data_IF_045625700368
#
_entry.id   IF_045625700368
#
_cell.length_a   1.000
_cell.length_b   1.000
_cell.length_c   1.000
_cell.angle_alpha   90.00
_cell.angle_beta   90.00
_cell.angle_gamma   90.00
#
_symmetry.space_group_name_H-M   'P 1'
#
loop_
_entity.id
_entity.type
_entity.pdbx_description
1 polymer ?
#
# COMPACT_ATOMS: atom_id res chain seq x y z
N UNK A 1 48.39 -35.58 -0.29
CA UNK A 1 47.14 -35.23 -0.56
C UNK A 1 46.87 -33.70 -0.98
N UNK A 2 47.00 -33.45 -2.30
CA UNK A 2 46.64 -31.59 -1.79
C UNK A 2 45.47 -31.60 -2.07
N UNK A 3 45.54 -30.54 -0.97
CA UNK A 3 43.50 -29.89 -0.62
C UNK A 3 43.30 -28.53 -2.10
N UNK A 4 42.87 -28.71 -2.63
CA UNK A 4 42.39 -27.66 -4.07
C UNK A 4 41.06 -27.10 -3.01
N UNK A 5 41.28 -25.71 -2.63
CA UNK A 5 40.37 -24.80 -2.53
C UNK A 5 39.91 -24.00 -3.19
N UNK A 6 38.57 -24.33 -3.98
CA UNK A 6 38.45 -23.95 -4.71
C UNK A 6 37.43 -22.51 -4.32
N UNK A 7 37.94 -21.68 -3.98
CA UNK A 7 36.97 -20.14 -4.00
C UNK A 7 36.08 -19.93 -5.26
N UNK A 8 34.99 -20.59 -4.87
CA UNK A 8 33.15 -20.13 -5.67
C UNK A 8 33.13 -18.57 -5.42
N UNK A 9 33.36 -17.62 -6.39
CA UNK A 9 33.11 -16.43 -6.07
C UNK A 9 31.36 -16.69 -6.15
N UNK A 10 30.90 -16.19 -5.19
CA UNK A 10 30.01 -15.71 -4.66
C UNK A 10 29.51 -14.57 -5.72
N UNK A 11 28.74 -14.47 -6.67
CA UNK A 11 28.27 -13.20 -7.25
C UNK A 11 26.82 -12.86 -6.91
N UNK A 12 27.17 -11.78 -5.90
CA UNK A 12 26.27 -10.90 -5.31
C UNK A 12 25.44 -10.15 -6.52
N UNK A 13 24.85 -10.26 -6.86
CA UNK A 13 23.64 -9.74 -7.45
C UNK A 13 22.99 -8.50 -6.75
N UNK A 14 23.75 -7.80 -6.48
CA UNK A 14 22.92 -6.43 -5.87
C UNK A 14 21.90 -5.95 -7.03
N UNK A 15 20.86 -6.48 -6.79
CA UNK A 15 19.86 -5.79 -7.61
C UNK A 15 19.51 -4.41 -6.76
N UNK A 16 20.09 -3.75 -7.58
CA UNK A 16 19.79 -2.03 -7.14
C UNK A 16 18.63 -1.63 -7.68
N UNK A 17 17.58 -1.71 -6.72
CA UNK A 17 16.52 -0.87 -7.06
C UNK A 17 16.57 0.28 -7.39
N UNK A 18 16.66 0.39 -9.10
CA UNK A 18 16.42 2.10 -9.60
C UNK A 18 14.83 2.13 -9.09
N UNK A 19 14.68 3.32 -8.17
CA UNK A 19 13.70 3.86 -7.25
C UNK A 19 12.67 4.18 -8.86
N UNK A 20 11.59 3.33 -8.77
CA UNK A 20 11.20 3.59 -10.43
C UNK A 20 9.98 2.61 -10.72
N UNK A 21 10.92 1.24 -10.97
CA UNK A 21 9.63 -0.12 -11.01
C UNK A 21 10.28 -1.28 -10.57
N UNK A 22 9.37 -2.27 -9.65
CA UNK A 22 10.08 -3.37 -9.33
C UNK A 22 9.85 -4.52 -11.16
N UNK A 23 10.97 -5.59 -10.68
CA UNK A 23 11.82 -6.61 -12.07
C UNK A 23 11.10 -7.64 -11.68
N UNK A 24 10.13 -7.68 -10.48
CA UNK A 24 9.67 -9.22 -10.24
C UNK A 24 8.49 -9.36 -8.87
N UNK A 25 7.48 -9.50 -9.07
CA UNK A 25 6.55 -9.38 -8.20
C UNK A 25 4.99 -10.31 -9.41
N UNK A 26 4.24 -10.17 -8.75
CA UNK A 26 2.69 -10.44 -9.41
C UNK A 26 2.65 -9.61 -10.55
N UNK A 27 2.69 -10.04 -11.66
CA UNK A 27 1.84 -8.98 -12.35
C UNK A 27 0.57 -8.40 -12.43
N UNK A 28 0.39 -7.31 -13.47
CA UNK A 28 -0.35 -6.38 -13.68
C UNK A 28 -0.57 -5.80 -15.21
N UNK A 29 -2.18 -5.51 -15.25
CA UNK A 29 -1.88 -4.47 -16.69
C UNK A 29 -3.18 -3.77 -16.00
N UNK A 30 -2.70 -2.62 -15.24
CA UNK A 30 -3.47 -1.50 -15.22
C UNK A 30 -3.73 -0.91 -16.53
N UNK A 31 -5.20 -0.27 -16.21
CA UNK A 31 -5.75 0.89 -17.05
C UNK A 31 -6.83 1.78 -16.14
N UNK A 32 -7.09 2.74 -16.59
CA UNK A 32 -7.97 4.00 -16.34
C UNK A 32 -9.27 3.60 -15.30
N UNK A 33 -9.86 2.15 -16.22
CA UNK A 33 -11.07 1.66 -15.77
C UNK A 33 -11.06 0.35 -14.69
N UNK A 34 -9.39 0.39 -14.20
CA UNK A 34 -8.76 -1.15 -13.41
C UNK A 34 -8.45 -0.18 -11.57
N UNK A 35 -7.57 0.29 -11.94
CA UNK A 35 -6.89 0.84 -10.86
C UNK A 35 -6.80 2.21 -10.24
N UNK A 36 -6.96 3.12 -10.98
CA UNK A 36 -6.74 4.38 -11.63
C UNK A 36 -7.39 4.59 -10.54
N UNK A 37 -8.74 4.50 -10.95
CA UNK A 37 -10.41 5.20 -10.23
C UNK A 37 -10.24 4.82 -8.44
N UNK A 38 -9.99 3.68 -8.18
CA UNK A 38 -9.56 3.41 -6.86
C UNK A 38 -8.36 4.25 -6.23
N UNK A 39 -7.42 4.58 -6.82
CA UNK A 39 -6.42 5.23 -6.75
C UNK A 39 -6.51 6.78 -6.41
N UNK A 40 -7.74 7.39 -7.28
CA UNK A 40 -8.07 8.48 -7.08
C UNK A 40 -8.92 8.90 -5.31
N UNK A 41 -10.01 7.53 -5.52
CA UNK A 41 -10.67 7.23 -4.36
C UNK A 41 -9.77 7.52 -3.22
N UNK A 42 -8.95 6.49 -3.01
CA UNK A 42 -8.17 6.00 -2.17
C UNK A 42 -6.96 7.82 -1.78
N UNK A 43 -6.65 8.17 -2.30
CA UNK A 43 -6.18 9.92 -2.49
C UNK A 43 -7.26 11.00 -1.51
N UNK A 44 -8.66 10.80 -2.03
CA UNK A 44 -9.88 11.55 -1.44
C UNK A 44 -10.13 11.20 -0.42
N UNK A 45 -10.18 9.57 0.48
CA UNK A 45 -10.56 9.49 1.45
C UNK A 45 -9.56 9.01 2.34
N UNK A 46 -8.96 7.89 1.92
CA UNK A 46 -7.97 6.98 3.62
C UNK A 46 -6.26 7.52 3.34
N UNK A 47 -5.89 7.98 2.34
CA UNK A 47 -4.56 8.83 2.52
C UNK A 47 -4.83 10.37 3.24
N UNK A 48 -6.09 11.09 3.66
CA UNK A 48 -6.09 11.61 4.60
C UNK A 48 -6.50 11.59 5.83
N UNK A 49 -6.61 12.81 6.45
CA UNK A 49 -5.76 13.91 6.43
C UNK A 49 -4.21 13.83 6.81
N UNK A 50 -3.43 15.09 7.14
CA UNK A 50 -2.31 14.92 7.19
C UNK A 50 -1.47 13.97 7.83
N UNK A 51 -0.27 13.52 7.31
CA UNK A 51 0.84 12.33 7.55
C UNK A 51 1.31 13.20 8.88
N UNK A 52 1.64 12.32 10.68
CA UNK A 52 2.29 12.57 11.19
C UNK A 52 4.44 12.36 10.84
N UNK A 53 4.82 12.59 11.97
CA UNK A 53 6.25 12.24 11.56
C UNK A 53 6.76 10.92 11.27
N UNK A 54 7.17 10.16 10.11
CA UNK A 54 7.46 9.04 9.60
C UNK A 54 6.40 7.95 9.67
N UNK A 55 5.19 8.61 9.51
CA UNK A 55 3.95 7.67 9.17
C UNK A 55 3.25 7.10 8.14
N UNK A 56 2.73 5.89 8.04
CA UNK A 56 3.09 5.05 6.90
C UNK A 56 1.20 4.38 7.07
N UNK A 57 0.38 4.89 5.85
CA UNK A 57 -1.10 4.27 5.76
C UNK A 57 -0.66 3.26 4.57
N UNK A 58 -1.69 2.56 4.55
CA UNK A 58 -1.58 1.35 3.82
C UNK A 58 -3.43 1.22 3.32
N UNK A 59 -3.90 0.58 1.86
CA UNK A 59 -4.99 0.18 1.35
C UNK A 59 -4.37 -0.59 1.11
N UNK A 60 -5.29 -2.33 0.78
CA UNK A 60 -5.30 -3.02 0.73
C UNK A 60 -6.80 -3.07 -0.69
N UNK A 61 -6.79 -3.35 -1.60
CA UNK A 61 -8.08 -3.28 -2.40
C UNK A 61 -7.86 -4.04 -3.79
N UNK A 62 -9.25 -4.51 -4.39
CA UNK A 62 -9.15 -5.23 -5.50
C UNK A 62 -9.58 -3.79 -6.51
N UNK A 63 -8.89 -4.26 -7.60
CA UNK A 63 -9.54 -4.18 -8.78
C UNK A 63 -10.50 -4.25 -9.14
N UNK A 64 -11.00 -4.14 -10.70
CA UNK A 64 -12.00 -4.33 -11.62
C UNK A 64 -11.91 -5.94 -11.69
N UNK A 65 -10.56 -6.48 -12.52
CA UNK A 65 -10.19 -7.43 -12.58
C UNK A 65 -10.05 -8.68 -11.79
N UNK A 66 -10.32 -8.23 -10.52
CA UNK A 66 -9.73 -8.81 -9.27
C UNK A 66 -8.64 -9.03 -8.62
N UNK A 67 -7.63 -8.06 -9.26
CA UNK A 67 -6.09 -7.84 -9.04
C UNK A 67 -6.62 -7.23 -7.69
N UNK A 68 -5.54 -8.10 -6.56
CA UNK A 68 -5.51 -7.67 -5.41
C UNK A 68 -4.22 -6.39 -5.44
N UNK A 69 -4.16 -5.07 -4.61
CA UNK A 69 -3.18 -4.05 -4.93
C UNK A 69 -2.52 -3.77 -3.78
N UNK A 70 -1.51 -3.67 -2.85
CA UNK A 70 -1.19 -3.25 -1.75
C UNK A 70 -0.93 -1.78 -2.04
N UNK A 71 -1.44 -0.57 -2.03
CA UNK A 71 -1.44 1.03 -2.20
C UNK A 71 -0.28 1.43 -0.80
N UNK A 72 0.67 1.89 -0.56
CA UNK A 72 1.49 2.53 0.59
C UNK A 72 1.73 3.98 0.06
N UNK A 73 1.56 4.88 1.76
CA UNK A 73 2.69 5.92 1.42
C UNK A 73 2.33 6.08 2.31
N UNK A 74 4.33 6.37 2.73
CA UNK A 74 5.18 6.64 4.19
C UNK A 74 5.66 8.21 3.65
N UNK A 75 5.06 8.93 5.02
CA UNK A 75 6.14 10.30 5.13
C UNK A 75 7.20 9.82 5.69
N UNK A 76 8.47 10.82 5.16
CA UNK A 76 9.73 10.14 5.49
C UNK A 76 10.77 11.33 6.73
N UNK A 77 9.73 12.58 6.74
CA UNK A 77 10.50 13.66 7.55
C UNK A 77 10.06 13.87 8.65
N UNK A 78 10.69 14.59 9.76
CA UNK A 78 10.24 14.87 11.37
C UNK A 78 9.48 16.04 11.58
N UNK A 79 8.36 15.92 10.49
CA UNK A 79 7.41 16.84 10.65
C UNK A 79 5.99 16.71 10.65
N UNK A 80 4.89 17.11 10.69
CA UNK A 80 3.61 16.96 9.97
C UNK A 80 3.45 17.76 8.35
N UNK A 81 3.03 16.90 7.84
CA UNK A 81 2.69 17.45 6.49
C UNK A 81 1.35 17.03 5.72
N UNK A 82 0.43 17.61 5.28
CA UNK A 82 -0.54 17.37 4.50
C UNK A 82 0.02 16.92 2.71
N UNK A 83 -0.76 15.51 2.56
CA UNK A 83 -0.19 15.00 1.28
C UNK A 83 -1.80 15.67 0.45
N UNK A 84 -1.20 16.36 -0.63
CA UNK A 84 -1.99 16.85 -1.65
C UNK A 84 -2.69 15.58 -2.70
N UNK A 85 -3.86 15.64 -2.79
CA UNK A 85 -4.38 14.65 -3.60
C UNK A 85 -3.90 14.20 -4.75
N UNK A 86 -3.94 15.41 -5.34
CA UNK A 86 -3.20 15.51 -6.64
C UNK A 86 -1.95 14.63 -6.55
N UNK A 87 -0.96 14.65 -5.37
CA UNK A 87 0.22 14.45 -5.50
C UNK A 87 0.25 12.68 -5.05
N UNK A 88 -0.45 12.41 -4.04
CA UNK A 88 -0.70 11.38 -3.81
C UNK A 88 -1.20 10.39 -4.62
N UNK A 89 -2.15 10.53 -5.97
CA UNK A 89 -2.81 10.11 -6.82
C UNK A 89 -1.36 9.82 -8.22
N UNK A 90 -0.71 10.74 -8.19
CA UNK A 90 -0.15 10.64 -9.45
C UNK A 90 1.14 10.02 -8.88
N UNK A 91 1.48 10.05 -7.69
CA UNK A 91 2.69 9.37 -7.57
C UNK A 91 2.18 7.63 -7.00
N UNK A 92 1.28 7.40 -6.46
CA UNK A 92 0.58 6.35 -6.52
C UNK A 92 0.48 5.33 -7.87
N UNK A 93 0.01 6.62 -9.18
CA UNK A 93 -0.52 6.04 -10.61
C UNK A 93 0.96 6.05 -11.09
N UNK A 94 1.76 6.38 -11.18
CA UNK A 94 3.21 6.46 -11.58
C UNK A 94 3.62 4.90 -11.26
N UNK A 95 3.21 4.27 -9.73
CA UNK A 95 4.28 3.17 -9.37
C UNK A 95 3.20 1.98 -10.17
N UNK A 96 1.83 2.22 -10.24
CA UNK A 96 0.77 1.62 -10.92
C UNK A 96 1.25 0.76 -12.02
N UNK A 97 1.53 2.37 -12.97
CA UNK A 97 1.73 1.81 -14.22
C UNK A 97 2.64 0.55 -14.43
N UNK A 98 3.38 0.41 -13.74
CA UNK A 98 4.64 -0.66 -13.81
C UNK A 98 3.87 -1.75 -13.90
N UNK A 99 4.84 -2.88 -14.73
CA UNK A 99 4.29 -3.92 -14.81
C UNK A 99 4.17 -5.09 -13.40
N UNK A 100 5.14 -4.85 -13.07
CA UNK A 100 5.03 -5.43 -11.33
C UNK A 100 4.69 -4.25 -10.34
N UNK A 101 4.20 -3.50 -10.59
CA UNK A 101 4.01 -2.06 -9.45
C UNK A 101 5.45 -1.21 -9.34
N UNK A 102 5.69 -0.68 -8.37
CA UNK A 102 7.06 0.05 -8.06
C UNK A 102 6.96 0.58 -6.35
N UNK A 103 8.33 1.22 -6.28
CA UNK A 103 8.14 2.59 -5.12
C UNK A 103 9.19 3.42 -5.68
N UNK A 104 8.67 4.28 -5.28
CA UNK A 104 9.29 5.74 -5.87
C UNK A 104 8.93 6.57 -4.50
N UNK A 105 10.29 7.28 -4.05
CA UNK A 105 10.56 9.12 -2.97
C UNK A 105 10.21 9.99 -4.29
N UNK A 106 9.23 10.84 -3.64
CA UNK A 106 9.55 12.30 -4.32
C UNK A 106 8.35 12.83 -3.10
N UNK A 107 9.44 14.09 -3.01
CA UNK A 107 9.76 14.96 -1.77
C UNK A 107 9.66 14.40 -0.63
N UNK A 108 8.70 14.63 0.33
CA UNK A 108 8.78 14.07 1.57
C UNK A 108 8.16 12.53 1.65
N UNK A 109 7.46 12.15 0.65
CA UNK A 109 6.86 10.83 0.32
C UNK A 109 7.56 9.87 -0.20
N UNK A 110 7.60 8.52 0.21
CA UNK A 110 7.47 7.79 -0.52
C UNK A 110 5.91 7.02 -1.14
N UNK A 111 5.92 6.59 -2.45
CA UNK A 111 4.85 5.95 -2.65
C UNK A 111 4.90 4.58 -3.55
N UNK A 112 4.21 4.00 -2.98
CA UNK A 112 4.06 2.01 -3.71
C UNK A 112 2.66 1.68 -3.73
N UNK A 113 3.00 0.84 -5.24
CA UNK A 113 1.79 0.61 -5.74
C UNK A 113 2.17 -1.21 -5.99
N UNK A 114 1.83 -2.32 -4.85
CA UNK A 114 2.25 -3.31 -5.04
C UNK A 114 0.81 -4.14 -5.75
N UNK A 115 0.58 -4.40 -7.14
CA UNK A 115 -0.14 -6.30 -7.18
C UNK A 115 0.71 -7.43 -6.56
N UNK A 116 -0.82 -7.86 -5.75
CA UNK A 116 -0.34 -9.06 -4.88
C UNK A 116 -1.02 -9.95 -5.63
N UNK A 117 -1.13 -11.63 -5.14
CA UNK A 117 -1.86 -12.54 -4.83
C UNK A 117 -2.98 -13.04 -4.08
N UNK A 118 -3.56 -13.43 -3.86
CA UNK A 118 -4.56 -13.99 -2.74
C UNK A 118 -5.28 -12.87 -1.95
N UNK A 119 -5.69 -12.95 -0.48
CA UNK A 119 -6.85 -11.90 0.24
C UNK A 119 -6.01 -10.87 0.84
N UNK A 120 -6.88 -9.90 1.10
CA UNK A 120 -6.66 -8.45 1.83
C UNK A 120 -6.14 -9.27 3.32
N UNK A 121 -5.15 -9.13 3.72
CA UNK A 121 -5.07 -9.25 5.26
C UNK A 121 -6.13 -8.78 6.31
N UNK A 122 -6.75 -10.08 7.28
CA UNK A 122 -7.76 -9.37 8.16
C UNK A 122 -6.80 -8.87 9.22
N UNK A 123 -7.23 -7.88 9.89
CA UNK A 123 -6.66 -7.44 11.14
C UNK A 123 -5.42 -6.83 10.90
N UNK A 124 -5.05 -5.83 9.96
CA UNK A 124 -4.03 -4.93 9.85
C UNK A 124 -4.46 -3.74 10.69
N UNK A 125 -3.94 -3.44 11.57
CA UNK A 125 -4.52 -2.07 12.34
C UNK A 125 -4.65 -0.30 10.99
N UNK A 126 -3.17 -0.84 9.98
CA UNK A 126 -2.73 0.14 9.39
C UNK A 126 -3.00 0.12 8.09
N UNK A 127 -4.00 -1.09 7.74
CA UNK A 127 -4.50 -1.36 6.56
C UNK A 127 -5.97 -1.38 5.84
N UNK A 128 -6.28 -0.16 5.40
CA UNK A 128 -8.09 -0.05 5.03
C UNK A 128 -7.92 -1.17 3.76
N UNK A 129 -9.38 -2.30 4.06
CA UNK A 129 -9.80 -3.18 3.51
C UNK A 129 -10.58 -2.52 2.28
N UNK A 130 -10.51 -2.55 1.04
CA UNK A 130 -11.79 -1.88 0.55
C UNK A 130 -12.30 -3.31 -1.16
N UNK A 131 -13.54 -3.10 -1.26
CA UNK A 131 -13.82 -3.56 -2.23
C UNK A 131 -13.89 -3.41 -3.25
N UNK A 132 -14.08 -4.50 -4.56
CA UNK A 132 -14.21 -4.10 -6.20
C UNK A 132 -14.97 -2.91 -6.08
N UNK A 133 -16.39 -2.93 -5.69
CA UNK A 133 -17.37 -1.28 -5.80
C UNK A 133 -16.67 -0.12 -4.90
N UNK A 134 -15.64 -0.21 -3.94
CA UNK A 134 -14.62 0.85 -4.10
C UNK A 134 -14.99 1.38 -2.33
N UNK A 135 -16.39 0.63 -1.50
CA UNK A 135 -16.74 0.85 -0.14
C UNK A 135 -15.80 0.09 0.63
N UNK A 136 -15.62 0.74 1.68
CA UNK A 136 -14.82 -0.24 2.66
C UNK A 136 -15.42 -1.12 3.33
N UNK A 137 -14.61 -2.28 3.78
CA UNK A 137 -15.15 -3.53 4.37
C UNK A 137 -15.48 -3.44 5.72
N UNK A 138 -14.63 -2.32 6.32
CA UNK A 138 -15.21 -2.00 7.28
C UNK A 138 -14.89 -0.85 7.89
N UNK A 139 -15.74 0.10 8.45
CA UNK A 139 -15.55 1.06 9.56
C UNK A 139 -15.41 0.78 10.78
N UNK A 140 -14.26 0.51 11.22
CA UNK A 140 -14.03 0.62 12.40
C UNK A 140 -15.14 1.54 13.32
N UNK A 141 -15.96 1.27 13.94
CA UNK A 141 -16.55 1.77 14.63
C UNK A 141 -15.73 2.16 16.27
N UNK A 142 -14.89 2.81 16.26
CA UNK A 142 -14.20 3.12 17.63
C UNK A 142 -15.26 3.72 18.57
N UNK A 143 -16.71 3.59 18.74
CA UNK A 143 -17.46 3.67 19.87
C UNK A 143 -18.13 2.35 20.38
N UNK A 144 -17.44 1.06 20.77
CA UNK A 144 -17.94 0.25 21.63
C UNK A 144 -17.29 -0.40 22.80
N UNK A 145 -16.87 0.77 23.80
CA UNK A 145 -16.38 0.69 25.23
C UNK A 145 -17.06 0.99 25.93
N UNK A 146 -17.88 1.16 26.98
CA UNK A 146 -18.41 1.19 28.02
C UNK A 146 -19.42 1.72 28.34
N UNK A 147 -20.66 0.54 28.42
CA UNK A 147 -21.48 0.70 29.71
C UNK A 147 -22.14 -0.43 29.55
N UNK A 148 -21.82 -1.81 30.70
CA UNK A 148 -22.60 -1.45 31.60
C UNK A 148 -23.88 -2.09 32.54
N UNK A 149 -24.56 -2.80 32.40
CA UNK A 149 -25.23 -3.80 33.13
C UNK A 149 -26.27 -2.84 33.67
N UNK A 150 -27.76 -2.66 33.46
CA UNK A 150 -29.10 -2.65 34.21
C UNK A 150 -29.93 -3.08 34.05
N UNK A 151 -30.83 -4.54 34.56
CA UNK A 151 -32.18 -4.40 34.98
C UNK A 151 -33.17 -5.06 33.85
N UNK A 152 -33.13 -6.42 33.74
CA UNK A 152 -34.38 -7.20 33.39
C UNK A 152 -35.26 -7.57 34.07
N UNK A 153 -36.11 -6.75 35.19
CA UNK A 153 -37.43 -6.64 35.89
C UNK A 153 -38.79 -6.75 34.86
N UNK A 154 -39.81 -8.08 34.65
CA UNK A 154 -40.37 -7.91 34.70
C UNK A 154 -40.99 -9.65 34.44
#
# INVERSE_FOLDING_TARGET
MQITTVLSALSIVVSGAFAGCFTSGEESHPTEANIYSHIWRGCHSWFRPDFKPFASRSICLFDRTGQRWDLVVTHEENQDIALVDRHCYYGLAEQAQCKFGGERRVGPFTFRADPQSGDCPEDVPSVQVVDASGEALAEFDEDVVTASSTEEAT
#
